data_IF_935953580340
#
_entry.id   IF_935953580340
#
_cell.length_a   1.000
_cell.length_b   1.000
_cell.length_c   1.000
_cell.angle_alpha   90.00
_cell.angle_beta   90.00
_cell.angle_gamma   90.00
#
_symmetry.space_group_name_H-M   'P 1'
#
loop_
_entity.id
_entity.type
_entity.pdbx_description
1 polymer ?
#
# COMPACT_ATOMS: atom_id res chain seq x y z
N UNK A 1 0.78 16.32 -4.86
CA UNK A 1 1.80 15.54 -4.87
C UNK A 1 2.19 14.30 -4.35
N UNK A 2 2.07 14.33 -2.89
CA UNK A 2 2.25 13.45 -1.59
C UNK A 2 1.17 11.95 -2.24
N UNK A 3 0.21 12.62 -2.54
CA UNK A 3 -0.92 11.07 -3.84
C UNK A 3 0.01 10.71 -4.72
N UNK A 4 0.55 11.67 -5.44
CA UNK A 4 0.71 10.84 -6.64
C UNK A 4 1.99 9.95 -6.48
N UNK A 5 3.12 10.40 -5.53
CA UNK A 5 4.12 9.70 -5.37
C UNK A 5 3.66 7.89 -4.89
N UNK A 6 2.79 8.56 -3.50
CA UNK A 6 2.20 7.46 -2.99
C UNK A 6 1.70 6.37 -3.93
N UNK A 7 0.75 6.62 -4.63
CA UNK A 7 0.32 6.12 -6.08
C UNK A 7 0.90 5.18 -7.10
N UNK A 8 2.57 5.80 -6.86
CA UNK A 8 3.65 5.13 -7.83
C UNK A 8 4.39 4.40 -6.89
N UNK A 9 4.54 4.25 -6.17
CA UNK A 9 5.21 3.41 -4.76
C UNK A 9 4.26 2.25 -4.92
N UNK A 10 2.77 2.22 -4.55
CA UNK A 10 2.13 1.40 -4.61
C UNK A 10 1.85 0.05 -6.31
N UNK A 11 2.01 1.06 -7.30
CA UNK A 11 1.87 0.64 -8.18
C UNK A 11 3.13 -0.11 -8.84
N UNK A 12 3.80 0.28 -8.43
CA UNK A 12 5.58 -0.51 -8.28
C UNK A 12 4.83 -1.80 -7.38
N UNK A 13 4.77 -1.90 -5.88
CA UNK A 13 4.69 -2.98 -5.25
C UNK A 13 3.98 -4.04 -5.62
N UNK A 14 2.21 -3.45 -5.97
CA UNK A 14 1.97 -4.41 -6.82
C UNK A 14 1.91 -4.79 -8.10
N UNK A 15 3.09 -4.58 -9.00
CA UNK A 15 2.89 -4.82 -9.89
C UNK A 15 4.44 -5.30 -10.19
N UNK A 16 5.27 -4.57 -10.43
CA UNK A 16 7.07 -4.82 -10.97
C UNK A 16 7.54 -5.73 -9.98
N UNK A 17 7.18 -5.46 -8.81
CA UNK A 17 8.03 -6.04 -7.36
C UNK A 17 6.83 -7.23 -6.39
N UNK A 18 5.70 -7.03 -7.43
CA UNK A 18 4.94 -8.43 -6.77
C UNK A 18 5.60 -9.47 -6.23
N UNK A 19 6.28 -10.03 -7.06
CA UNK A 19 6.88 -11.42 -7.16
C UNK A 19 8.07 -11.63 -6.03
N UNK A 20 8.57 -10.30 -5.67
CA UNK A 20 9.72 -9.81 -4.77
C UNK A 20 8.86 -9.84 -3.51
N UNK A 21 7.31 -9.53 -3.39
CA UNK A 21 6.68 -9.73 -2.42
C UNK A 21 6.17 -10.81 -1.62
N UNK A 22 6.23 -11.90 -2.87
CA UNK A 22 5.65 -13.30 -2.72
C UNK A 22 6.86 -13.97 -2.32
N UNK A 23 7.99 -13.36 -2.68
CA UNK A 23 8.66 -14.25 -1.99
C UNK A 23 9.79 -14.05 -0.45
N UNK A 24 8.97 -12.74 -0.27
CA UNK A 24 9.68 -12.12 1.43
C UNK A 24 8.29 -11.19 1.74
N UNK A 25 7.53 -11.92 2.13
CA UNK A 25 6.48 -10.91 2.57
C UNK A 25 6.47 -10.20 3.72
N UNK A 26 6.93 -10.92 4.68
CA UNK A 26 7.11 -10.08 5.63
C UNK A 26 8.14 -8.42 5.70
N UNK A 27 9.20 -9.01 5.12
CA UNK A 27 10.29 -7.83 4.56
C UNK A 27 10.01 -6.97 3.89
N UNK A 28 9.49 -7.55 2.52
CA UNK A 28 9.26 -6.93 1.69
C UNK A 28 7.83 -5.59 1.90
N UNK A 29 6.82 -6.43 2.43
CA UNK A 29 5.28 -5.70 2.77
C UNK A 29 5.35 -4.53 4.23
N UNK A 30 6.60 -5.20 4.86
CA UNK A 30 6.98 -4.27 5.92
C UNK A 30 7.22 -2.75 5.28
N UNK A 31 8.65 -2.94 4.36
CA UNK A 31 8.70 -1.73 3.78
C UNK A 31 8.40 -0.97 2.83
N UNK A 32 7.06 -1.43 1.84
CA UNK A 32 6.13 -0.77 1.26
C UNK A 32 5.21 -0.46 2.10
N UNK A 33 4.64 -0.80 3.38
CA UNK A 33 3.85 0.10 4.42
C UNK A 33 4.66 0.98 4.90
N UNK A 34 5.87 0.70 5.27
CA UNK A 34 7.20 1.50 6.21
C UNK A 34 6.66 3.30 5.06
N UNK A 35 7.12 3.10 4.13
CA UNK A 35 7.57 4.07 2.81
C UNK A 35 6.24 4.64 2.69
N UNK A 36 4.69 4.47 2.43
CA UNK A 36 3.73 4.66 1.87
C UNK A 36 3.31 5.26 3.50
N UNK A 37 3.31 4.73 4.59
CA UNK A 37 3.03 5.45 6.16
C UNK A 37 4.03 6.78 6.20
N UNK A 38 5.65 6.85 5.44
CA UNK A 38 5.84 8.17 5.69
C UNK A 38 5.38 8.82 5.20
N UNK A 39 4.80 8.57 3.34
CA UNK A 39 4.39 9.55 2.59
C UNK A 39 3.11 10.09 3.22
N UNK A 40 2.13 9.33 3.42
CA UNK A 40 0.32 9.62 3.85
C UNK A 40 0.31 9.75 5.27
N UNK A 41 1.72 9.36 6.14
CA UNK A 41 1.24 9.34 7.38
C UNK A 41 0.46 7.84 7.61
N UNK A 42 0.47 7.03 9.16
CA UNK A 42 0.07 6.32 9.62
C UNK A 42 -1.59 6.04 9.19
N UNK A 43 -1.89 4.92 8.66
CA UNK A 43 -3.72 5.44 8.31
C UNK A 43 -4.10 3.99 8.42
N UNK A 44 -5.39 4.06 9.09
CA UNK A 44 -5.78 2.21 8.47
C UNK A 44 -5.75 1.77 7.61
N UNK A 45 -5.64 2.11 6.44
CA UNK A 45 -5.86 1.65 5.24
C UNK A 45 -4.42 1.01 4.82
N UNK A 46 -3.44 1.69 5.13
CA UNK A 46 -2.55 0.76 5.45
C UNK A 46 -1.79 -0.20 5.73
N UNK A 47 -2.52 -0.03 6.92
CA UNK A 47 -2.25 -1.54 8.18
C UNK A 47 -2.87 -2.13 7.58
N UNK A 48 -4.16 -2.46 6.74
CA UNK A 48 -5.32 -3.27 6.34
C UNK A 48 -4.66 -3.95 5.66
N UNK A 49 -3.73 -3.17 4.20
CA UNK A 49 -3.16 -3.68 2.99
C UNK A 49 -2.16 -4.44 4.00
N UNK A 50 -1.39 -4.17 4.49
CA UNK A 50 -0.10 -4.84 5.30
C UNK A 50 -0.77 -6.32 5.60
N UNK A 51 -1.77 -6.63 6.72
CA UNK A 51 -2.03 -7.29 7.21
C UNK A 51 -2.61 -8.20 5.73
N UNK A 52 -3.19 -7.63 4.67
CA UNK A 52 -3.23 -8.61 3.62
C UNK A 52 -2.48 -8.67 2.98
N UNK A 53 -1.22 -8.54 2.64
CA UNK A 53 0.41 -8.89 2.29
C UNK A 53 0.67 -9.59 2.88
N UNK A 54 0.20 -9.50 3.62
CA UNK A 54 1.46 -10.77 5.12
C UNK A 54 0.78 -12.46 5.19
N UNK A 55 -0.15 -12.62 3.84
CA UNK A 55 -1.09 -13.85 3.84
C UNK A 55 -0.61 -14.38 2.12
N UNK A 56 0.40 -15.40 2.32
CA UNK A 56 0.71 -15.84 1.32
C UNK A 56 -0.58 -16.33 -0.16
N UNK A 57 -0.41 -15.83 -0.93
CA UNK A 57 -1.22 -15.93 -2.49
C UNK A 57 -2.69 -14.94 -2.34
N UNK A 58 -2.11 -13.79 -1.18
CA UNK A 58 -3.69 -12.83 -1.60
C UNK A 58 -2.85 -11.82 -2.21
N UNK A 59 -1.78 -11.67 -2.50
CA UNK A 59 -0.87 -10.70 -3.33
C UNK A 59 -1.02 -10.72 -4.93
N UNK A 60 -2.26 -11.48 -5.35
CA UNK A 60 -2.35 -11.46 -6.57
C UNK A 60 -3.83 -9.86 -6.66
N UNK A 61 -3.90 -9.56 -5.26
CA UNK A 61 -4.78 -8.84 -5.36
C UNK A 61 -4.35 -7.14 -5.02
N UNK A 62 -4.41 -6.03 -5.89
CA UNK A 62 -3.41 -4.94 -5.56
C UNK A 62 -3.65 -3.92 -4.30
N UNK A 63 -3.49 -4.73 -3.20
CA UNK A 63 -3.74 -4.05 -2.20
C UNK A 63 -3.23 -2.87 -1.86
N UNK A 64 -2.12 -2.27 -2.39
CA UNK A 64 -1.45 -1.11 -2.05
C UNK A 64 -2.16 -0.15 -2.97
N UNK A 65 -2.42 -0.63 -3.96
CA UNK A 65 -3.03 0.38 -4.68
C UNK A 65 -4.61 0.76 -4.39
N UNK A 66 -5.25 -0.33 -3.47
CA UNK A 66 -6.78 0.00 -2.83
C UNK A 66 -6.76 0.68 -1.42
N UNK A 67 -5.56 0.09 -1.28
CA UNK A 67 -5.11 1.46 0.09
C UNK A 67 -4.99 2.67 0.22
N UNK A 68 -3.94 3.26 -0.76
CA UNK A 68 -4.13 4.50 -1.41
C UNK A 68 -5.01 4.83 -1.85
N UNK A 69 -5.92 4.33 -2.35
CA UNK A 69 -7.23 5.03 -3.21
C UNK A 69 -8.04 5.46 -1.84
N UNK A 70 -8.12 4.31 -1.09
CA UNK A 70 -9.12 4.72 0.45
C UNK A 70 -8.34 5.93 1.09
N UNK A 71 -7.25 5.80 1.16
CA UNK A 71 -6.89 7.48 1.78
C UNK A 71 -7.46 8.57 1.09
N UNK A 72 -6.63 8.43 -0.07
CA UNK A 72 -7.29 9.81 -1.27
C UNK A 72 -8.66 10.31 -0.81
N UNK A 73 -9.70 9.00 -1.02
CA UNK A 73 -11.13 9.21 -0.93
C UNK A 73 -11.60 9.16 0.51
N UNK A 74 -11.06 9.28 1.57
CA UNK A 74 -10.97 9.47 3.15
C UNK A 74 -10.19 11.06 2.90
N UNK A 75 -9.78 11.67 2.65
CA UNK A 75 -8.72 13.19 2.87
C UNK A 75 -9.91 13.80 1.85
N UNK A 76 -10.76 13.55 0.96
CA UNK A 76 -11.59 13.86 0.21
C UNK A 76 -12.55 14.29 0.90
N UNK A 77 -13.01 13.20 1.55
CA UNK A 77 -14.36 13.77 2.26
C UNK A 77 -14.41 14.93 3.14
N UNK A 78 -12.67 14.92 3.92
CA UNK A 78 -12.64 15.91 4.82
C UNK A 78 -12.38 17.25 4.56
N UNK A 79 -12.90 17.40 2.94
CA UNK A 79 -12.46 18.99 2.56
C UNK A 79 -13.76 19.44 1.87
N UNK A 80 -14.82 18.20 2.23
CA UNK A 80 -16.62 18.67 1.66
C UNK A 80 -17.51 18.65 3.23
#
# INVERSE_FOLDING_TARGET
FRLLIAFLVAGAADTVLAPVGEAMPVVFDLGVAAVLAGILGLKPPIMLALVAEAIPGVGLFPSWLAAVAAVAASERKQLT
#
